data_IF_495608852354
#
_entry.id   IF_495608852354
#
_cell.length_a   1.000
_cell.length_b   1.000
_cell.length_c   1.000
_cell.angle_alpha   90.00
_cell.angle_beta   90.00
_cell.angle_gamma   90.00
#
_symmetry.space_group_name_H-M   'P 1'
#
loop_
_entity.id
_entity.type
_entity.pdbx_description
1 polymer ?
#
# COMPACT_ATOMS: atom_id res chain seq x y z
N UNK A 1 -0.96 -0.43 0.82
CA UNK A 1 -0.96 -1.81 -0.01
C UNK A 1 -1.62 -2.81 -0.70
N UNK A 2 -1.51 -3.10 -2.47
CA UNK A 2 -2.68 -3.62 -2.75
C UNK A 2 -2.36 -5.16 -2.68
N UNK A 3 -3.13 -6.22 -2.26
CA UNK A 3 -2.60 -7.14 -2.49
C UNK A 3 -3.95 -7.75 -2.89
N UNK A 4 -3.42 -8.73 -3.83
CA UNK A 4 -4.34 -9.38 -4.84
C UNK A 4 -4.04 -11.13 -5.52
N UNK A 5 -4.70 -10.93 -6.48
CA UNK A 5 -4.62 -11.91 -7.39
C UNK A 5 -3.92 -11.33 -8.79
N UNK A 6 -2.79 -12.09 -9.73
CA UNK A 6 -2.61 -11.93 -11.09
C UNK A 6 -3.14 -12.48 -11.75
N UNK A 7 -4.34 -11.22 -12.76
CA UNK A 7 -5.11 -12.31 -13.65
C UNK A 7 -4.00 -12.98 -14.86
N UNK A 8 -3.04 -12.34 -15.16
CA UNK A 8 -2.29 -12.94 -16.38
C UNK A 8 -1.63 -14.28 -16.17
N UNK A 9 -0.94 -14.62 -14.41
CA UNK A 9 -0.63 -15.80 -14.16
C UNK A 9 -2.00 -16.93 -13.51
N UNK A 10 -2.81 -16.49 -14.42
CA UNK A 10 -3.74 -17.72 -14.20
C UNK A 10 -4.56 -17.76 -12.25
N UNK A 11 -4.02 -16.49 -12.03
CA UNK A 11 -4.35 -16.64 -10.42
C UNK A 11 -3.87 -17.29 -9.55
N UNK A 12 -2.87 -18.04 -9.71
CA UNK A 12 -1.48 -19.15 -8.98
C UNK A 12 -0.80 -18.34 -7.91
N UNK A 13 -0.87 -17.31 -8.18
CA UNK A 13 0.29 -16.42 -7.34
C UNK A 13 -0.48 -15.50 -6.82
N UNK A 14 -0.14 -14.87 -5.76
CA UNK A 14 -0.90 -13.47 -5.32
C UNK A 14 0.19 -12.35 -5.73
N UNK A 15 -0.18 -11.12 -5.87
CA UNK A 15 0.41 -10.00 -5.64
C UNK A 15 0.39 -9.41 -5.26
N UNK A 16 1.38 -8.23 -4.43
CA UNK A 16 1.58 -7.07 -3.71
C UNK A 16 2.05 -6.48 -3.92
N UNK A 17 1.13 -4.74 -4.18
CA UNK A 17 2.04 -3.30 -4.68
C UNK A 17 1.95 -2.76 -3.91
N UNK A 18 3.18 -1.86 -3.56
CA UNK A 18 2.88 -0.74 -2.45
C UNK A 18 3.40 0.61 -3.04
N UNK A 19 2.41 1.61 -3.15
CA UNK A 19 2.25 2.74 -3.09
C UNK A 19 3.34 3.54 -2.29
N UNK A 20 4.25 4.13 -2.39
CA UNK A 20 4.92 4.60 -0.80
C UNK A 20 4.46 6.46 -0.99
N UNK A 21 3.92 6.81 0.51
CA UNK A 21 3.21 7.99 0.54
C UNK A 21 4.85 8.88 0.48
N UNK A 22 5.35 9.35 -0.28
CA UNK A 22 6.89 10.03 -0.48
C UNK A 22 6.66 10.19 -1.91
N UNK A 23 7.38 11.61 -2.14
CA UNK A 23 7.66 11.81 -3.80
C UNK A 23 8.78 11.75 -3.96
N UNK A 24 9.75 10.43 -4.57
CA UNK A 24 10.94 10.32 -4.95
C UNK A 24 10.97 10.67 -6.16
N UNK A 25 12.69 11.47 -6.51
CA UNK A 25 13.23 12.09 -7.63
C UNK A 25 13.45 11.17 -8.44
N UNK A 26 13.82 10.01 -8.08
CA UNK A 26 14.46 8.69 -9.29
C UNK A 26 13.65 7.61 -8.84
N UNK A 27 13.30 6.90 -9.47
CA UNK A 27 12.70 5.31 -9.33
C UNK A 27 14.12 4.33 -8.41
N UNK A 28 13.59 3.36 -7.33
CA UNK A 28 14.31 2.63 -6.55
C UNK A 28 14.08 1.05 -7.55
N UNK A 29 14.33 0.75 -8.45
CA UNK A 29 14.20 -0.60 -8.79
C UNK A 29 15.60 -1.40 -8.32
N UNK A 30 15.35 -2.82 -8.19
CA UNK A 30 16.18 -3.81 -8.05
C UNK A 30 16.78 -3.70 -5.92
N UNK A 31 16.13 -2.25 -5.49
CA UNK A 31 16.63 -1.81 -3.73
C UNK A 31 15.78 -3.11 -2.91
N UNK A 32 16.10 -3.12 -2.08
CA UNK A 32 15.11 -3.81 -0.33
C UNK A 32 14.16 -2.89 -0.45
N UNK A 33 12.65 -3.17 -0.36
CA UNK A 33 11.55 -2.33 -0.08
C UNK A 33 11.14 -3.11 1.55
N UNK A 34 11.24 -2.73 2.76
CA UNK A 34 10.46 -2.98 3.99
C UNK A 34 9.85 -2.95 4.17
N UNK A 35 8.72 -3.58 4.67
CA UNK A 35 7.22 -3.20 4.92
C UNK A 35 6.63 -3.91 6.10
N UNK A 36 6.02 -2.98 6.78
CA UNK A 36 4.99 -3.56 8.31
C UNK A 36 3.27 -3.17 7.70
N UNK A 37 2.63 -4.02 7.75
CA UNK A 37 1.33 -4.04 7.75
C UNK A 37 0.45 -4.03 8.83
N UNK A 38 0.04 -2.68 8.74
CA UNK A 38 -0.59 -2.67 10.42
C UNK A 38 -2.33 -2.82 10.08
N UNK A 39 -2.81 -2.11 8.99
CA UNK A 39 -4.15 -2.33 8.79
C UNK A 39 -4.77 -2.73 7.51
N UNK A 40 -6.07 -3.38 7.58
CA UNK A 40 -6.96 -3.51 6.57
C UNK A 40 -7.80 -2.60 6.34
N UNK A 41 -7.28 -1.55 4.91
CA UNK A 41 -8.85 -0.91 4.70
C UNK A 41 -9.98 -1.37 3.97
N UNK A 42 -10.41 -2.33 2.94
CA UNK A 42 -11.21 -2.26 2.26
C UNK A 42 -10.88 -3.61 1.38
N UNK A 43 -11.95 -4.31 1.02
CA UNK A 43 -11.37 -6.11 -0.40
C UNK A 43 -11.14 -5.15 -1.32
N UNK A 44 -10.86 -5.83 -2.38
CA UNK A 44 -10.76 -5.39 -4.12
C UNK A 44 -12.29 -5.03 -4.30
N UNK A 45 -12.31 -3.99 -5.06
CA UNK A 45 -13.22 -3.57 -6.38
C UNK A 45 -13.29 -3.91 -7.66
N UNK A 46 -14.40 -3.66 -8.39
CA UNK A 46 -14.61 -3.46 -9.20
C UNK A 46 -14.80 -2.09 -9.89
N UNK A 47 -14.20 -1.44 -11.08
CA UNK A 47 -14.32 0.10 -10.95
C UNK A 47 -14.97 -0.02 -12.58
N UNK A 48 -15.87 0.98 -12.97
CA UNK A 48 -16.69 1.30 -14.17
C UNK A 48 -15.92 2.09 -14.78
N UNK A 49 -15.11 3.03 -14.46
CA UNK A 49 -14.21 3.99 -14.77
C UNK A 49 -12.79 4.06 -14.04
N UNK A 50 -11.84 4.81 -14.85
CA UNK A 50 -10.63 4.90 -13.81
C UNK A 50 -10.81 6.42 -13.16
N UNK A 51 -11.55 7.01 -13.42
CA UNK A 51 -11.83 7.99 -12.39
C UNK A 51 -12.39 7.60 -11.05
N UNK A 52 -13.48 6.53 -10.96
CA UNK A 52 -13.48 5.80 -9.73
C UNK A 52 -12.39 5.42 -9.23
N UNK A 53 -11.50 4.90 -9.86
CA UNK A 53 -10.42 3.63 -9.35
C UNK A 53 -9.48 5.15 -8.78
N UNK A 54 -9.52 5.91 -9.00
CA UNK A 54 -8.37 7.30 -8.64
C UNK A 54 -9.35 8.23 -7.44
N UNK A 55 -10.22 7.55 -7.22
CA UNK A 55 -11.06 8.32 -6.17
C UNK A 55 -10.43 7.41 -5.24
N UNK A 56 -11.12 6.77 -5.99
CA UNK A 56 -10.53 5.53 -4.68
C UNK A 56 -9.54 5.00 -3.84
N UNK A 57 -8.41 5.31 -4.41
CA UNK A 57 -7.20 5.19 -4.05
C UNK A 57 -6.74 6.35 -3.62
N UNK A 58 -7.17 7.70 -3.99
CA UNK A 58 -6.41 8.68 -3.26
C UNK A 58 -7.59 8.93 -1.72
N UNK A 59 -9.27 8.10 -1.55
CA UNK A 59 -9.70 7.72 -0.15
C UNK A 59 -8.83 6.96 0.77
N UNK A 60 -7.92 6.15 -0.17
CA UNK A 60 -7.11 5.04 0.96
C UNK A 60 -6.05 5.60 1.26
N UNK A 61 -4.99 5.83 0.41
CA UNK A 61 -4.21 7.16 1.38
C UNK A 61 -4.42 8.13 2.57
N UNK A 62 -5.80 8.75 2.05
CA UNK A 62 -5.71 9.87 3.06
C UNK A 62 -6.57 8.74 4.82
N UNK A 63 -7.40 7.69 4.20
CA UNK A 63 -7.58 6.68 5.38
C UNK A 63 -6.14 6.24 5.83
N UNK A 64 -5.51 5.63 5.43
CA UNK A 64 -4.07 5.26 5.59
C UNK A 64 -2.95 6.52 6.35
N UNK A 65 -3.28 7.64 5.85
CA UNK A 65 -2.68 8.91 6.82
C UNK A 65 -2.94 8.86 8.23
N UNK A 66 -4.31 9.27 8.31
CA UNK A 66 -5.25 9.11 9.44
C UNK A 66 -5.18 8.55 10.42
N UNK A 67 -4.97 7.06 10.00
CA UNK A 67 -4.88 5.66 10.95
C UNK A 67 -3.57 5.87 11.54
N UNK A 68 -2.44 5.87 10.22
CA UNK A 68 -0.76 6.13 10.76
C UNK A 68 -0.71 7.10 11.80
N UNK A 69 -1.42 8.34 12.27
CA UNK A 69 -1.84 9.12 13.00
C UNK A 69 -2.02 8.46 14.74
N UNK A 70 -2.44 7.76 14.69
CA UNK A 70 -2.90 6.76 16.00
C UNK A 70 -1.71 6.20 16.37
N UNK A 71 -1.47 6.22 18.07
CA UNK A 71 -0.87 6.05 18.93
C UNK A 71 -0.16 4.95 18.56
N UNK A 72 -1.19 3.92 18.58
CA UNK A 72 -0.56 2.60 18.72
C UNK A 72 -0.12 2.51 16.87
N UNK A 73 -0.27 2.57 15.98
CA UNK A 73 0.51 2.45 14.66
C UNK A 73 2.11 3.38 14.72
N UNK A 74 1.76 4.91 15.14
CA UNK A 74 2.83 5.50 14.93
C UNK A 74 4.24 5.01 15.39
N UNK A 75 4.23 4.20 17.02
CA UNK A 75 5.24 3.55 17.16
C UNK A 75 5.87 2.80 16.01
N UNK A 76 5.40 2.26 15.13
CA UNK A 76 6.14 1.23 14.34
C UNK A 76 6.51 1.86 13.12
N UNK A 77 6.54 3.59 13.28
CA UNK A 77 7.55 3.89 12.08
C UNK A 77 9.41 4.01 13.05
N UNK A 78 9.62 3.28 13.78
CA UNK A 78 10.91 3.33 14.47
C UNK A 78 10.92 1.60 15.12
N UNK A 79 10.12 0.91 14.37
CA UNK A 79 9.95 -0.52 14.46
C UNK A 79 11.69 -0.95 14.12
N UNK A 80 12.08 -1.91 14.56
CA UNK A 80 13.67 -2.15 14.54
C UNK A 80 13.89 -3.37 13.27
N UNK A 81 12.93 -4.03 12.61
CA UNK A 81 12.94 -4.23 11.37
C UNK A 81 12.76 -3.26 10.23
N UNK A 82 12.57 -2.28 10.43
CA UNK A 82 12.56 -1.22 9.70
C UNK A 82 14.03 -0.35 9.26
N UNK A 83 14.55 -0.92 9.96
CA UNK A 83 16.20 -0.22 10.58
C UNK A 83 17.28 -1.31 9.60
N UNK A 84 18.17 -0.67 9.11
CA UNK A 84 19.30 -1.16 8.02
C UNK A 84 20.23 -1.83 9.31
#
# INVERSE_FOLDING_TARGET
MSYGWNPFYKNEKRSAEVHVIHKFETDFYDKELRVVVLEYIRPEKNYSSVDDLIKDINIDIDVAKSSLGRKSYSLFKEHEFLKT
#
